data_IF_080743701187
#
_entry.id   IF_080743701187
#
_cell.length_a   1.000
_cell.length_b   1.000
_cell.length_c   1.000
_cell.angle_alpha   90.00
_cell.angle_beta   90.00
_cell.angle_gamma   90.00
#
_symmetry.space_group_name_H-M   'P 1'
#
loop_
_entity.id
_entity.type
_entity.pdbx_description
1 polymer ?
#
# COMPACT_ATOMS: atom_id res chain seq x y z
N UNK A 1 -9.64 5.28 -27.18
CA UNK A 1 -8.82 5.78 -27.33
C UNK A 1 -8.11 4.73 -27.43
N UNK A 2 -6.68 4.74 -27.96
CA UNK A 2 -5.73 3.86 -27.82
C UNK A 2 -4.74 3.77 -27.72
N UNK A 3 -3.72 3.49 -26.47
CA UNK A 3 -2.53 3.62 -26.91
C UNK A 3 -1.52 2.70 -27.36
N UNK A 4 -0.93 2.89 -28.14
CA UNK A 4 -0.30 1.54 -28.84
C UNK A 4 -1.67 0.47 -28.94
N UNK A 5 -1.38 -0.95 -28.29
CA UNK A 5 -1.91 -2.09 -28.94
C UNK A 5 -2.89 -1.73 -27.68
N UNK A 6 -3.03 -0.81 -26.89
CA UNK A 6 -4.01 -1.26 -26.03
C UNK A 6 -5.22 -0.66 -25.82
N UNK A 7 -6.49 -0.87 -26.02
CA UNK A 7 -7.47 -0.57 -25.62
C UNK A 7 -8.33 0.22 -24.66
N UNK A 8 -8.86 1.50 -24.21
CA UNK A 8 -9.52 2.28 -22.80
C UNK A 8 -10.79 1.17 -22.99
N UNK A 9 -11.28 0.51 -21.91
CA UNK A 9 -12.44 -0.41 -21.88
C UNK A 9 -13.11 0.89 -20.84
N UNK A 10 -13.32 1.34 -19.78
CA UNK A 10 -13.11 1.95 -18.60
C UNK A 10 -12.73 2.68 -17.44
N UNK A 11 -13.21 3.70 -16.88
CA UNK A 11 -12.12 4.12 -15.33
C UNK A 11 -12.62 3.15 -14.39
N UNK A 12 -11.48 2.95 -13.78
CA UNK A 12 -11.68 2.20 -12.71
C UNK A 12 -10.83 2.72 -11.44
N UNK A 13 -10.58 3.91 -11.32
CA UNK A 13 -10.19 4.69 -10.11
C UNK A 13 -9.52 6.13 -10.68
N UNK A 14 -9.63 7.25 -9.73
CA UNK A 14 -9.27 8.38 -9.90
C UNK A 14 -8.30 8.68 -8.35
N UNK A 15 -6.81 9.14 -8.49
CA UNK A 15 -6.09 9.22 -7.80
C UNK A 15 -5.26 10.77 -7.78
N UNK A 16 -4.53 11.32 -6.80
CA UNK A 16 -4.13 12.57 -7.02
C UNK A 16 -3.24 12.52 -8.67
N UNK A 17 -2.46 11.86 -8.79
CA UNK A 17 -1.34 11.49 -10.05
C UNK A 17 -2.05 11.77 -11.34
N UNK A 18 -3.37 10.81 -11.57
CA UNK A 18 -4.04 10.68 -12.23
C UNK A 18 -5.05 9.80 -12.20
N UNK A 19 -5.79 9.71 -13.40
CA UNK A 19 -7.19 8.55 -13.83
C UNK A 19 -6.26 7.06 -13.99
N UNK A 20 -7.20 5.98 -13.73
CA UNK A 20 -6.76 4.53 -13.53
C UNK A 20 -7.77 4.12 -14.62
N UNK A 21 -7.37 3.18 -15.40
CA UNK A 21 -8.47 2.58 -16.76
C UNK A 21 -7.95 1.32 -16.41
N UNK A 22 -9.04 0.36 -17.21
CA UNK A 22 -9.26 -0.99 -17.25
C UNK A 22 -8.85 -1.05 -18.81
N UNK A 23 -8.01 -1.58 -19.64
CA UNK A 23 -7.56 -1.49 -20.83
C UNK A 23 -7.27 -2.72 -21.07
N UNK A 24 -7.39 -3.09 -22.14
CA UNK A 24 -7.03 -4.77 -23.27
C UNK A 24 -6.36 -4.66 -23.87
N UNK A 25 -5.44 -5.67 -23.90
CA UNK A 25 -4.47 -5.84 -25.56
C UNK A 25 -5.63 -6.31 -26.47
N UNK A 26 -5.06 -5.25 -27.64
CA UNK A 26 -5.86 -5.60 -28.99
C UNK A 26 -5.64 -6.76 -29.47
N UNK A 27 -6.48 -7.88 -30.32
CA UNK A 27 -6.72 -9.14 -30.64
C UNK A 27 -6.27 -10.48 -29.15
N UNK A 28 -6.60 -9.92 -27.83
CA UNK A 28 -6.88 -11.04 -26.91
C UNK A 28 -7.60 -10.56 -25.73
N UNK A 29 -7.76 -11.37 -25.19
CA UNK A 29 -8.43 -10.86 -24.09
C UNK A 29 -7.60 -10.58 -22.50
N UNK A 30 -6.23 -10.32 -22.97
CA UNK A 30 -5.76 -9.65 -21.82
C UNK A 30 -5.86 -8.28 -21.03
N UNK A 31 -6.07 -8.35 -19.98
CA UNK A 31 -6.52 -6.89 -19.21
C UNK A 31 -5.39 -6.33 -18.24
N UNK A 32 -5.10 -5.18 -18.25
CA UNK A 32 -4.12 -4.30 -17.72
C UNK A 32 -5.03 -3.18 -16.99
N UNK A 33 -4.20 -2.71 -16.07
CA UNK A 33 -4.57 -1.45 -15.39
C UNK A 33 -3.74 -0.69 -15.82
N UNK A 34 -4.12 0.86 -16.28
CA UNK A 34 -3.61 1.66 -17.27
C UNK A 34 -3.54 3.09 -16.30
N UNK A 35 -2.98 3.90 -15.56
CA UNK A 35 -2.70 4.96 -15.13
C UNK A 35 -2.15 5.84 -15.30
N UNK A 36 -3.28 6.97 -16.21
CA UNK A 36 -2.64 8.05 -17.21
C UNK A 36 -2.36 9.03 -16.20
N UNK A 37 -1.01 9.51 -16.81
CA UNK A 37 -0.41 11.21 -15.88
C UNK A 37 -0.09 12.12 -16.55
N UNK A 38 -0.54 13.64 -16.63
CA UNK A 38 -0.19 14.28 -17.47
C UNK A 38 1.05 14.32 -17.23
N UNK A 39 1.85 14.88 -18.38
CA UNK A 39 3.15 14.97 -18.77
C UNK A 39 3.62 16.54 -17.20
N UNK A 40 2.34 17.64 -17.67
CA UNK A 40 2.31 18.83 -17.15
C UNK A 40 2.48 18.74 -16.06
N UNK A 41 1.33 17.64 -14.79
CA UNK A 41 1.46 17.28 -13.84
C UNK A 41 2.98 16.68 -13.60
N UNK A 42 3.07 15.51 -14.08
CA UNK A 42 4.27 14.94 -13.47
C UNK A 42 6.06 15.50 -14.04
N UNK A 43 6.05 16.96 -14.64
CA UNK A 43 6.89 17.61 -14.85
C UNK A 43 7.25 18.88 -13.41
N UNK A 44 6.16 18.82 -12.82
CA UNK A 44 5.88 19.80 -11.80
C UNK A 44 6.87 19.47 -10.47
N UNK A 45 7.59 20.18 -9.58
CA UNK A 45 8.83 19.40 -8.87
C UNK A 45 8.99 18.75 -8.37
N UNK A 46 7.71 18.70 -6.76
CA UNK A 46 7.07 17.80 -6.44
C UNK A 46 6.79 16.78 -6.89
N UNK A 47 5.92 16.32 -8.14
CA UNK A 47 5.44 15.03 -8.46
C UNK A 47 6.18 14.74 -9.20
N UNK A 48 7.09 15.31 -9.81
CA UNK A 48 8.47 14.37 -10.38
C UNK A 48 8.75 13.44 -9.97
N UNK A 49 9.59 14.17 -8.51
CA UNK A 49 10.05 13.14 -7.61
C UNK A 49 9.68 12.15 -7.37
N UNK A 50 8.21 12.11 -6.94
CA UNK A 50 7.29 10.58 -6.49
C UNK A 50 6.86 9.74 -8.01
N UNK A 51 7.00 10.25 -9.14
CA UNK A 51 6.42 9.91 -10.24
C UNK A 51 7.77 8.98 -10.66
N UNK A 52 8.75 9.86 -10.83
CA UNK A 52 9.98 8.76 -11.53
C UNK A 52 10.64 7.43 -10.23
N UNK A 53 10.04 7.86 -9.37
CA UNK A 53 11.01 6.70 -7.88
C UNK A 53 9.63 6.02 -8.10
N UNK A 54 8.07 5.76 -7.84
CA UNK A 54 7.34 4.81 -8.13
C UNK A 54 7.71 3.87 -9.53
N UNK A 55 8.30 4.52 -10.73
CA UNK A 55 8.45 3.50 -12.01
C UNK A 55 9.49 3.21 -11.96
N UNK A 56 10.94 3.83 -11.01
CA UNK A 56 12.10 2.92 -10.58
C UNK A 56 11.70 1.92 -9.87
N UNK A 57 10.97 1.79 -8.85
CA UNK A 57 11.15 0.81 -7.42
C UNK A 57 9.90 -0.35 -8.61
N UNK A 58 8.80 0.30 -9.18
CA UNK A 58 8.14 -0.88 -9.54
C UNK A 58 9.06 -1.62 -10.73
N UNK A 59 10.01 -1.23 -11.69
CA UNK A 59 10.50 -2.03 -12.15
C UNK A 59 11.42 -2.96 -11.93
N UNK A 60 11.75 -2.53 -10.48
CA UNK A 60 12.61 -3.62 -9.74
C UNK A 60 11.89 -4.46 -9.44
N UNK A 61 10.80 -4.68 -9.07
CA UNK A 61 9.44 -5.29 -8.01
C UNK A 61 9.26 -6.39 -9.07
N UNK A 62 9.52 -8.14 -8.38
CA UNK A 62 9.17 -8.82 -8.89
C UNK A 62 8.66 -10.36 -8.07
N UNK A 63 7.49 -10.17 -7.60
CA UNK A 63 7.13 -10.81 -6.19
C UNK A 63 5.42 -11.12 -6.29
N UNK A 64 5.12 -12.14 -6.34
CA UNK A 64 3.84 -12.23 -6.47
C UNK A 64 2.68 -12.06 -5.84
N UNK A 65 2.90 -11.37 -4.07
CA UNK A 65 2.47 -10.16 -3.59
C UNK A 65 2.32 -8.50 -3.94
N UNK A 66 3.04 -8.78 -4.62
CA UNK A 66 3.34 -6.86 -5.11
C UNK A 66 2.64 -7.20 -7.04
N UNK A 67 2.62 -5.59 -6.73
CA UNK A 67 1.91 -5.49 -8.55
C UNK A 67 3.26 -5.69 -9.57
N UNK A 68 2.66 -6.83 -10.53
CA UNK A 68 3.34 -6.61 -11.39
C UNK A 68 3.37 -5.44 -12.56
N UNK A 69 4.55 -4.80 -12.73
CA UNK A 69 5.10 -3.59 -13.98
C UNK A 69 4.71 -4.26 -15.05
N UNK A 70 4.07 -3.77 -16.05
CA UNK A 70 4.28 -4.25 -17.56
C UNK A 70 4.92 -3.46 -18.32
N UNK A 71 4.69 -2.07 -18.52
CA UNK A 71 5.44 -1.19 -19.38
C UNK A 71 5.04 0.08 -19.01
N UNK A 72 5.94 1.33 -19.43
CA UNK A 72 5.61 2.62 -19.45
C UNK A 72 5.74 2.81 -20.74
N UNK A 73 4.37 3.77 -21.16
CA UNK A 73 4.50 4.48 -22.70
C UNK A 73 4.20 5.64 -22.32
N UNK A 74 4.15 6.74 -23.74
CA UNK A 74 3.93 8.16 -23.28
C UNK A 74 3.54 8.20 -24.63
N UNK A 75 2.42 9.35 -24.78
CA UNK A 75 2.01 10.11 -25.92
C UNK A 75 2.73 11.92 -25.80
N UNK A 76 2.51 12.48 -26.74
CA UNK A 76 3.17 14.04 -26.77
C UNK A 76 2.20 14.60 -25.11
N UNK A 77 1.01 14.07 -24.54
CA UNK A 77 0.48 15.03 -23.48
C UNK A 77 0.11 13.98 -21.67
N UNK A 78 0.75 13.07 -22.44
CA UNK A 78 0.84 11.85 -21.08
C UNK A 78 1.76 10.88 -20.74
N UNK A 79 2.20 9.98 -19.77
CA UNK A 79 2.49 8.67 -19.70
C UNK A 79 1.33 8.27 -18.74
N UNK A 80 1.47 6.83 -19.20
CA UNK A 80 0.59 5.41 -18.99
C UNK A 80 1.81 4.47 -18.57
N UNK A 81 1.75 4.35 -17.21
CA UNK A 81 1.85 3.10 -16.37
C UNK A 81 1.13 2.22 -16.43
N UNK A 82 1.26 0.67 -17.02
CA UNK A 82 0.59 -0.43 -17.10
C UNK A 82 1.19 -1.61 -16.11
N UNK A 83 0.19 -1.73 -15.49
CA UNK A 83 0.23 -2.94 -14.94
C UNK A 83 -0.46 -4.26 -14.92
N UNK A 84 -0.23 -5.53 -14.50
CA UNK A 84 -1.49 -6.57 -14.23
C UNK A 84 -2.79 -6.02 -13.49
N UNK A 85 -3.53 -6.26 -13.81
CA UNK A 85 -5.40 -5.79 -13.72
C UNK A 85 -5.70 -7.02 -12.40
N UNK A 86 -6.12 -6.35 -11.35
CA UNK A 86 -6.92 -6.99 -10.19
C UNK A 86 -8.58 -7.11 -10.11
N UNK A 87 -8.73 -8.00 -10.44
CA UNK A 87 -10.20 -8.04 -10.56
C UNK A 87 -11.41 -8.02 -9.63
N UNK A 88 -10.69 -8.07 -7.88
CA UNK A 88 -11.03 -7.42 -7.29
C UNK A 88 -11.45 -6.49 -6.61
N UNK A 89 -10.04 -5.92 -7.46
CA UNK A 89 -10.76 -3.99 -6.88
C UNK A 89 -10.10 -3.78 -5.15
N UNK A 90 -10.07 -3.14 -4.46
CA UNK A 90 -9.12 -2.79 -3.30
C UNK A 90 -9.51 -3.83 -2.00
N UNK A 91 -8.71 -3.53 -1.00
CA UNK A 91 -8.97 -4.86 0.15
C UNK A 91 -10.08 -3.64 0.81
N UNK A 92 -9.84 -2.84 0.92
CA UNK A 92 -10.58 -1.70 1.63
C UNK A 92 -11.80 -2.08 1.24
N UNK A 93 -12.39 -2.05 0.02
CA UNK A 93 -13.64 -1.97 -0.38
C UNK A 93 -13.96 -3.16 -0.71
N UNK A 94 -13.32 -4.62 -0.29
CA UNK A 94 -13.51 -6.13 0.11
C UNK A 94 -14.21 -5.94 1.25
N UNK A 95 -13.66 -5.29 2.00
CA UNK A 95 -13.90 -5.29 3.32
C UNK A 95 -15.13 -4.88 3.84
N UNK A 96 -15.72 -3.84 3.01
CA UNK A 96 -16.48 -3.27 3.65
C UNK A 96 -18.12 -3.91 2.88
N UNK A 97 -17.78 -4.38 1.05
CA UNK A 97 -18.79 -6.05 0.92
C UNK A 97 -18.89 -6.76 1.54
N UNK A 98 -17.99 -6.83 2.46
CA UNK A 98 -17.74 -8.14 3.29
C UNK A 98 -18.80 -8.05 4.52
N UNK A 99 -18.73 -7.02 5.00
CA UNK A 99 -19.18 -6.80 6.48
C UNK A 99 -21.08 -6.45 6.07
N UNK A 100 -21.22 -5.91 4.72
CA UNK A 100 -22.02 -5.34 4.38
C UNK A 100 -23.50 -6.54 4.05
N UNK A 101 -22.36 -7.81 3.48
CA UNK A 101 -23.56 -9.50 3.07
C UNK A 101 -22.85 -10.16 4.47
N UNK A 102 -22.03 -10.00 5.30
CA UNK A 102 -21.91 -11.14 6.23
C UNK A 102 -22.29 -10.38 7.75
N UNK A 103 -22.07 -9.07 7.95
CA UNK A 103 -22.78 -8.07 8.68
C UNK A 103 -21.31 -8.60 10.06
N UNK A 104 -20.01 -8.85 9.50
CA UNK A 104 -18.90 -8.97 10.36
C UNK A 104 -17.66 -8.58 9.69
N UNK A 105 -16.75 -8.24 10.39
CA UNK A 105 -15.86 -8.51 9.79
C UNK A 105 -14.87 -9.47 9.15
N UNK A 106 -13.38 -9.27 8.56
CA UNK A 106 -13.31 -10.92 8.23
C UNK A 106 -12.62 -11.72 9.77
N UNK A 107 -12.91 -12.78 9.50
CA UNK A 107 -12.62 -14.07 10.33
C UNK A 107 -10.99 -13.85 10.56
N UNK A 108 -10.66 -14.65 12.28
CA UNK A 108 -9.21 -14.90 11.92
C UNK A 108 -9.08 -15.84 10.68
N UNK A 109 -9.24 -16.68 10.37
CA UNK A 109 -8.38 -16.99 8.74
C UNK A 109 -8.58 -16.72 7.76
N UNK A 110 -9.79 -15.65 7.62
CA UNK A 110 -9.64 -14.97 6.31
C UNK A 110 -7.86 -14.14 6.62
N UNK A 111 -7.85 -13.29 8.00
CA UNK A 111 -6.87 -12.38 8.42
C UNK A 111 -5.59 -13.44 8.04
N UNK A 112 -5.62 -14.34 8.94
CA UNK A 112 -3.89 -14.80 8.72
C UNK A 112 -3.81 -15.05 7.10
N UNK A 113 -5.06 -15.80 6.45
CA UNK A 113 -4.49 -16.12 4.75
C UNK A 113 -4.22 -14.35 4.12
N UNK A 114 -4.79 -13.25 4.44
CA UNK A 114 -4.28 -12.14 3.85
C UNK A 114 -3.02 -11.62 4.20
N UNK A 115 -2.68 -11.89 5.67
CA UNK A 115 -1.73 -11.52 6.71
C UNK A 115 -0.07 -11.67 5.92
N UNK A 116 -0.34 -13.46 5.81
CA UNK A 116 0.82 -14.56 5.36
C UNK A 116 0.93 -13.23 4.11
N UNK A 117 0.42 -13.33 3.11
CA UNK A 117 0.29 -12.83 1.63
C UNK A 117 1.16 -11.34 1.66
N UNK A 118 0.82 -10.45 2.95
CA UNK A 118 0.94 -9.19 2.90
C UNK A 118 2.60 -9.13 3.56
N UNK A 119 2.57 -9.81 4.58
CA UNK A 119 4.08 -10.02 5.34
C UNK A 119 5.10 -10.21 4.08
N UNK A 120 5.02 -11.67 3.37
CA UNK A 120 6.17 -12.09 2.13
C UNK A 120 6.46 -10.96 1.34
N UNK A 121 4.95 -9.93 1.31
CA UNK A 121 5.22 -8.62 -0.21
C UNK A 121 5.78 -7.89 0.86
N UNK A 122 6.04 -7.45 1.86
CA UNK A 122 6.88 -6.87 2.78
C UNK A 122 7.88 -6.83 3.29
N UNK A 123 8.04 -8.08 3.43
CA UNK A 123 9.77 -8.56 3.69
C UNK A 123 10.16 -9.05 2.64
N UNK A 124 10.06 -9.08 1.45
CA UNK A 124 10.87 -8.96 -0.17
C UNK A 124 10.89 -7.51 0.17
N UNK A 125 9.80 -6.52 -0.14
CA UNK A 125 10.30 -5.01 0.03
C UNK A 125 11.54 -4.47 0.63
N UNK A 126 11.39 -4.96 2.37
CA UNK A 126 12.78 -4.67 3.42
C UNK A 126 13.67 -5.43 2.74
N UNK A 127 14.14 -6.81 2.39
CA UNK A 127 15.28 -7.54 1.83
C UNK A 127 15.47 -6.76 0.54
N UNK A 128 14.70 -5.80 -0.26
CA UNK A 128 15.15 -5.04 -1.05
C UNK A 128 16.41 -3.38 -0.35
N UNK A 129 16.23 -3.57 0.47
CA UNK A 129 16.28 -2.14 0.97
C UNK A 129 15.54 -0.93 1.36
N UNK A 130 14.13 -1.09 0.60
CA UNK A 130 12.77 -0.34 0.48
C UNK A 130 12.00 -0.01 1.34
N UNK A 131 11.56 1.11 1.81
CA UNK A 131 10.29 0.94 2.77
C UNK A 131 9.07 1.83 1.45
N UNK A 132 8.10 0.73 2.04
CA UNK A 132 7.12 1.64 1.51
C UNK A 132 5.99 3.02 1.88
N UNK A 133 5.94 2.68 2.94
CA UNK A 133 5.42 4.25 3.81
C UNK A 133 4.25 4.80 3.74
N UNK A 134 3.17 4.00 3.13
CA UNK A 134 2.00 4.39 2.45
C UNK A 134 0.68 2.97 2.81
N UNK A 135 1.60 2.17 3.91
CA UNK A 135 0.65 0.46 3.61
C UNK A 135 -0.71 0.91 4.46
N UNK A 136 -1.65 0.64 3.62
CA UNK A 136 -3.34 0.46 4.17
C UNK A 136 -4.25 -0.03 3.34
N UNK A 137 -5.76 -0.58 3.54
CA UNK A 137 -5.88 -1.41 3.33
C UNK A 137 -6.10 -0.82 1.47
N UNK A 138 -6.57 0.12 1.28
CA UNK A 138 -6.35 0.84 -0.06
C UNK A 138 -5.48 0.40 -0.93
N UNK A 139 -4.26 0.47 -0.56
CA UNK A 139 -2.98 0.43 -1.34
C UNK A 139 -2.67 -1.20 -1.69
N UNK A 140 -3.67 -2.25 -1.29
CA UNK A 140 -3.68 -3.45 -1.25
C UNK A 140 -4.56 -3.95 -2.38
N UNK A 141 -4.50 -4.63 -3.16
CA UNK A 141 -5.42 -4.96 -4.09
C UNK A 141 -5.83 -6.63 -3.85
N UNK A 142 -6.65 -6.90 -4.90
CA UNK A 142 -7.05 -8.37 -4.75
C UNK A 142 -7.87 -8.73 -5.87
N UNK A 143 -6.85 -9.73 -6.12
CA UNK A 143 -7.43 -10.68 -7.66
C UNK A 143 -7.94 -12.25 -7.33
N UNK A 144 -8.69 -12.91 -7.94
CA UNK A 144 -9.48 -13.82 -7.92
C UNK A 144 -9.34 -14.34 -9.49
N UNK A 145 -8.99 -15.69 -9.07
CA UNK A 145 -8.72 -16.86 -10.66
C UNK A 145 -10.20 -17.22 -11.23
N UNK A 146 -10.79 -17.15 -9.83
CA UNK A 146 -11.93 -17.71 -10.20
C UNK A 146 -13.19 -16.12 -10.40
N UNK A 147 -13.68 -16.52 -11.32
CA UNK A 147 -15.61 -15.57 -10.99
C UNK A 147 -16.49 -16.26 -9.93
N UNK A 148 -16.88 -17.10 -9.44
CA UNK A 148 -17.66 -17.09 -8.50
C UNK A 148 -16.93 -17.06 -6.91
N UNK A 149 -15.62 -17.31 -6.84
CA UNK A 149 -15.01 -16.51 -5.81
C UNK A 149 -14.39 -15.00 -5.55
N UNK A 150 -14.77 -14.62 -6.50
CA UNK A 150 -14.83 -13.62 -6.72
C UNK A 150 -16.48 -12.45 -6.50
N UNK A 151 -17.14 -13.15 -7.14
CA UNK A 151 -18.64 -12.42 -7.05
C UNK A 151 -19.11 -13.23 -5.08
N UNK A 152 -18.17 -14.07 -4.72
CA UNK A 152 -19.18 -14.91 -3.17
C UNK A 152 -18.09 -14.10 -2.07
N UNK A 153 -16.88 -13.15 -2.62
CA UNK A 153 -16.07 -12.53 -1.53
C UNK A 153 -15.48 -13.49 -1.28
N UNK A 154 -14.93 -14.74 -1.92
CA UNK A 154 -14.46 -15.81 -1.03
C UNK A 154 -12.54 -15.28 -0.70
N UNK A 155 -12.63 -14.89 0.15
CA UNK A 155 -11.53 -13.91 0.73
C UNK A 155 -10.28 -15.19 0.78
N UNK A 156 -10.63 -16.23 0.83
CA UNK A 156 -9.26 -17.71 1.11
C UNK A 156 -8.89 -17.94 0.32
N UNK A 157 -9.64 -17.58 -1.36
CA UNK A 157 -8.89 -17.61 -2.26
C UNK A 157 -8.69 -16.45 -3.29
N UNK A 158 -8.30 -15.53 -2.53
CA UNK A 158 -7.93 -14.51 -2.73
C UNK A 158 -6.37 -14.28 -2.66
N UNK A 159 -5.68 -13.72 -4.11
CA UNK A 159 -4.42 -13.36 -4.12
C UNK A 159 -4.43 -11.80 -3.67
N UNK A 160 -3.37 -11.24 -3.07
CA UNK A 160 -3.53 -9.89 -2.64
C UNK A 160 -2.49 -8.88 -3.45
N UNK A 161 -2.47 -7.95 -3.60
CA UNK A 161 -1.26 -6.86 -4.49
C UNK A 161 -0.77 -6.00 -3.87
N UNK A 162 0.59 -5.64 -3.18
CA UNK A 162 0.86 -4.20 -2.82
C UNK A 162 0.94 -3.44 -3.87
N UNK A 163 0.53 -1.82 -4.16
CA UNK A 163 0.09 -0.95 -5.23
C UNK A 163 1.07 0.28 -4.48
N UNK A 164 1.17 0.94 -5.46
CA UNK A 164 1.68 2.70 -5.16
C UNK A 164 2.70 2.60 -4.43
N UNK A 165 4.01 2.73 -4.68
CA UNK A 165 5.55 3.05 -4.81
C UNK A 165 5.81 4.85 -4.56
N UNK A 166 4.44 5.75 -5.11
CA UNK A 166 4.86 6.43 -5.07
C UNK A 166 5.63 7.38 -3.92
N UNK A 167 5.51 6.75 -2.48
CA UNK A 167 6.13 7.48 -1.19
C UNK A 167 7.05 6.42 -1.16
N UNK A 168 7.78 5.26 -1.63
CA UNK A 168 8.49 4.60 -1.61
C UNK A 168 9.80 5.04 -1.38
N UNK A 169 11.20 4.52 -0.63
CA UNK A 169 12.33 4.90 -0.70
C UNK A 169 12.99 3.94 -0.16
N UNK A 170 14.73 4.10 -0.34
CA UNK A 170 15.80 3.41 -0.17
C UNK A 170 16.21 3.86 1.40
N UNK A 171 16.11 2.57 2.62
CA UNK A 171 17.08 2.86 3.80
C UNK A 171 18.08 3.89 3.13
N UNK A 172 18.50 4.26 4.29
CA UNK A 172 19.83 4.91 4.11
C UNK A 172 19.79 6.30 3.26
N UNK A 173 18.91 7.14 2.33
CA UNK A 173 18.66 7.90 1.43
C UNK A 173 18.83 9.15 2.78
N UNK A 174 19.82 9.78 2.86
CA UNK A 174 19.88 11.04 3.83
C UNK A 174 18.76 11.86 3.42
N UNK A 175 18.12 12.15 2.74
CA UNK A 175 16.70 13.21 2.71
C UNK A 175 15.47 12.76 2.95
N UNK A 176 15.70 11.07 3.58
CA UNK A 176 13.96 10.96 3.25
C UNK A 176 13.60 10.02 4.35
N UNK A 177 14.52 10.23 5.62
CA UNK A 177 14.12 9.59 6.94
C UNK A 177 13.49 11.06 7.55
N UNK A 178 13.56 12.07 7.03
CA UNK A 178 12.57 13.52 7.19
C UNK A 178 11.60 13.60 6.75
N UNK A 179 10.93 13.43 6.20
CA UNK A 179 9.84 13.37 5.52
C UNK A 179 8.96 12.55 5.55
N UNK A 180 7.48 13.73 6.33
CA UNK A 180 6.26 13.23 6.46
C UNK A 180 5.24 13.16 5.84
N UNK A 181 5.09 11.52 5.19
CA UNK A 181 3.96 11.01 3.96
C UNK A 181 3.41 9.65 4.82
N UNK A 182 2.06 9.47 4.13
CA UNK A 182 1.26 8.45 4.36
C UNK A 182 -0.22 8.76 4.78
N UNK A 183 -0.95 7.99 4.84
CA UNK A 183 -2.06 8.16 5.83
C UNK A 183 -2.24 8.29 6.87
N UNK A 184 -2.71 9.62 7.98
CA UNK A 184 -2.30 9.81 9.50
C UNK A 184 -2.70 8.70 10.07
N UNK A 185 -3.94 8.03 10.08
CA UNK A 185 -4.28 6.57 10.33
C UNK A 185 -3.56 5.66 10.81
N UNK A 186 -3.02 5.43 9.92
CA UNK A 186 -1.90 4.17 9.99
C UNK A 186 -0.37 4.96 9.80
N UNK A 187 -0.22 5.65 10.31
CA UNK A 187 1.12 6.45 10.15
C UNK A 187 2.30 5.98 12.13
N UNK A 188 2.80 5.64 11.68
CA UNK A 188 4.05 5.29 12.66
C UNK A 188 4.07 6.83 13.37
N UNK A 189 3.88 6.33 14.82
CA UNK A 189 3.94 7.20 16.03
C UNK A 189 5.21 8.32 15.93
N UNK A 190 5.95 8.01 15.40
CA UNK A 190 7.67 9.03 15.12
C UNK A 190 6.82 10.03 14.18
N UNK A 191 6.31 9.86 12.93
CA UNK A 191 5.64 10.03 11.81
C UNK A 191 5.02 11.18 12.11
N UNK A 192 3.31 10.69 12.54
CA UNK A 192 2.65 11.38 13.52
C UNK A 192 3.14 12.52 14.24
N UNK A 193 3.78 11.97 15.16
CA UNK A 193 4.43 13.63 15.69
C UNK A 193 5.35 14.14 14.90
N UNK A 194 5.91 13.80 14.28
CA UNK A 194 6.12 14.86 13.56
C UNK A 194 5.65 15.85 11.83
N UNK A 195 4.71 15.35 12.56
CA UNK A 195 3.40 15.73 11.29
C UNK A 195 2.65 17.19 12.21
N UNK A 196 2.48 16.43 13.16
CA UNK A 196 1.57 17.45 14.67
C UNK A 196 2.63 18.77 14.74
N UNK A 197 3.75 18.62 14.62
CA UNK A 197 5.02 19.46 15.06
C UNK A 197 4.70 20.17 14.39
N UNK A 198 4.17 21.54 14.54
CA UNK A 198 4.54 22.84 14.17
C UNK A 198 5.64 23.36 14.50
N UNK A 199 6.43 23.41 15.42
CA UNK A 199 7.50 24.02 16.32
C UNK A 199 8.76 23.34 15.62
N UNK A 200 8.59 22.60 15.10
CA UNK A 200 9.79 21.15 14.23
C UNK A 200 11.09 20.62 15.50
N UNK A 201 10.32 20.85 16.32
CA UNK A 201 11.38 19.72 17.64
C UNK A 201 11.27 18.38 17.43
N UNK A 202 10.41 17.97 16.58
CA UNK A 202 10.61 16.19 15.91
C UNK A 202 12.35 16.18 14.54
N UNK A 203 12.05 17.52 14.06
CA UNK A 203 12.95 16.96 12.72
C UNK A 203 13.68 16.45 12.98
N UNK A 204 14.46 16.12 13.42
CA UNK A 204 16.02 15.11 13.79
C UNK A 204 15.52 13.70 14.15
N UNK A 205 14.50 13.26 14.47
CA UNK A 205 14.18 11.54 14.80
C UNK A 205 13.74 11.11 13.16
N UNK A 206 14.96 10.37 12.97
CA UNK A 206 14.94 9.32 12.06
C UNK A 206 14.23 7.92 12.53
N UNK A 207 13.52 7.50 11.13
CA UNK A 207 12.96 6.12 11.31
C UNK A 207 13.34 5.60 10.06
N UNK A 208 12.53 3.98 10.70
CA UNK A 208 13.48 2.85 9.64
C UNK A 208 11.93 1.92 9.31
N UNK A 209 12.44 0.95 8.61
CA UNK A 209 11.14 -0.07 8.14
C UNK A 209 10.25 -0.82 9.01
N UNK A 210 10.74 0.09 10.24
CA UNK A 210 9.21 -0.45 10.98
C UNK A 210 8.47 0.03 11.26
N UNK A 211 8.34 1.25 10.52
CA UNK A 211 7.67 2.81 10.40
C UNK A 211 6.19 1.54 9.19
N UNK A 212 6.64 0.83 8.77
CA UNK A 212 5.65 -0.40 7.77
C UNK A 212 5.08 -0.85 8.83
N UNK A 213 6.00 -2.12 9.37
CA UNK A 213 5.49 -2.62 10.48
C UNK A 213 4.44 -2.05 11.03
N UNK A 214 4.09 -1.05 11.79
CA UNK A 214 2.96 -0.31 12.30
C UNK A 214 2.00 -0.45 11.60
N UNK A 215 2.09 0.11 10.65
CA UNK A 215 1.04 0.40 9.76
C UNK A 215 0.59 -1.00 9.04
N UNK A 216 1.41 -2.20 9.07
CA UNK A 216 0.68 -3.59 9.05
C UNK A 216 0.14 -4.16 10.07
N UNK A 217 -0.06 -3.62 11.23
CA UNK A 217 -0.93 -3.65 12.31
C UNK A 217 -2.07 -3.33 12.38
N UNK A 218 -1.68 -1.71 11.98
CA UNK A 218 -3.23 -1.28 12.15
C UNK A 218 -4.41 -1.61 10.57
N UNK A 219 -3.46 -2.13 9.70
CA UNK A 219 -4.48 -3.16 8.58
C UNK A 219 -4.79 -4.29 9.32
N UNK A 220 -4.02 -5.25 9.64
CA UNK A 220 -4.27 -6.38 10.58
C UNK A 220 -5.40 -6.13 11.42
N UNK A 221 -5.50 -5.10 12.21
CA UNK A 221 -6.50 -4.93 13.38
C UNK A 221 -7.51 -4.40 12.91
N UNK A 222 -8.08 -3.11 11.30
CA UNK A 222 -8.97 -3.11 10.44
C UNK A 222 -9.48 -4.37 9.88
N UNK A 223 -8.88 -5.09 9.83
CA UNK A 223 -9.49 -6.38 8.95
C UNK A 223 -10.20 -7.51 9.94
N UNK A 224 -9.75 -7.51 10.77
CA UNK A 224 -10.00 -8.04 12.09
C UNK A 224 -11.78 -7.43 13.16
N UNK A 225 -11.39 -6.40 12.86
CA UNK A 225 -12.74 -5.13 13.86
C UNK A 225 -13.49 -4.70 12.65
N UNK A 226 -13.29 -4.16 11.08
CA UNK A 226 -13.84 -3.80 10.29
C UNK A 226 -13.80 -1.66 10.69
N UNK A 227 -13.02 -1.66 11.53
CA UNK A 227 -12.68 0.02 11.64
C UNK A 227 -11.32 -0.01 12.22
N UNK A 228 -10.81 1.19 12.22
CA UNK A 228 -9.42 1.55 12.16
C UNK A 228 -8.71 1.54 14.05
N UNK A 229 -7.71 1.59 14.51
CA UNK A 229 -7.32 1.48 15.71
C UNK A 229 -7.27 1.88 16.59
N UNK A 230 -7.63 3.39 16.33
CA UNK A 230 -7.43 4.72 17.24
C UNK A 230 -8.39 5.75 16.22
N UNK A 231 -9.49 5.22 16.53
CA UNK A 231 -10.90 6.28 16.57
C UNK A 231 -10.55 8.03 16.66
N UNK A 232 -10.05 9.21 16.42
CA UNK A 232 -9.75 10.17 16.61
C UNK A 232 -10.86 11.08 15.77
N UNK A 233 -11.25 12.63 16.86
CA UNK A 233 -11.74 13.67 15.86
C UNK A 233 -11.09 14.33 15.17
N UNK A 234 -9.67 14.38 15.65
CA UNK A 234 -8.73 15.49 13.99
C UNK A 234 -7.43 14.96 14.69
N UNK A 235 -6.20 15.65 14.55
CA UNK A 235 -4.71 15.26 14.19
C UNK A 235 -4.48 14.76 15.96
N UNK A 236 -4.49 16.19 17.24
CA UNK A 236 -4.22 16.16 18.20
C UNK A 236 -4.77 15.26 19.02
N UNK A 237 -5.90 14.79 19.10
CA UNK A 237 -6.67 13.23 19.64
C UNK A 237 -5.79 12.53 19.07
N UNK A 238 -5.74 12.05 17.67
CA UNK A 238 -5.19 11.05 17.25
C UNK A 238 -3.88 11.08 18.01
N UNK A 239 -2.45 11.51 17.79
CA UNK A 239 -1.67 12.03 18.54
C UNK A 239 -1.69 11.49 19.97
N UNK A 240 -2.39 12.02 20.99
CA UNK A 240 -2.62 11.25 22.14
C UNK A 240 -3.34 10.50 22.31
N UNK A 241 -4.22 9.83 21.31
CA UNK A 241 -4.63 8.46 21.85
C UNK A 241 -3.12 7.34 21.20
N UNK A 242 -2.40 7.57 20.20
CA UNK A 242 -1.35 7.09 19.72
C UNK A 242 -0.34 6.80 20.61
N UNK A 243 0.05 8.02 21.66
CA UNK A 243 1.18 8.36 22.41
C UNK A 243 0.27 7.21 24.01
N UNK A 244 -0.57 7.47 24.27
CA UNK A 244 -1.36 6.63 25.27
C UNK A 244 -1.20 4.85 25.19
N UNK A 245 -1.29 4.17 23.86
CA UNK A 245 -0.80 3.23 23.14
C UNK A 245 -1.86 2.13 23.46
N UNK A 246 -2.83 2.68 24.09
CA UNK A 246 -4.47 1.88 24.36
C UNK A 246 -5.44 1.80 23.24
N UNK A 247 -5.78 0.21 22.88
CA UNK A 247 -6.88 0.54 21.60
C UNK A 247 -7.47 -0.91 21.92
N UNK A 248 -8.94 -1.05 21.97
CA UNK A 248 -9.55 -2.00 22.36
C UNK A 248 -9.22 -3.74 21.26
N UNK A 249 -9.27 -4.35 22.09
CA UNK A 249 -8.86 -6.17 22.15
C UNK A 249 -9.92 -6.55 22.48
N UNK A 250 -11.33 -7.09 21.01
CA UNK A 250 -12.14 -7.92 21.34
C UNK A 250 -11.64 -9.29 22.18
N UNK A 251 -12.96 -9.85 23.54
CA UNK A 251 -12.25 -10.78 23.64
C UNK A 251 -12.67 -12.02 23.06
N UNK A 252 -13.12 -12.38 22.22
CA UNK A 252 -13.23 -13.70 21.01
C UNK A 252 -12.19 -13.57 20.42
N UNK A 253 -11.38 -12.93 20.12
CA UNK A 253 -9.77 -13.33 19.60
C UNK A 253 -8.83 -14.27 19.86
N UNK A 254 -8.38 -14.93 18.86
CA UNK A 254 -7.30 -15.76 20.14
C UNK A 254 -5.44 -15.41 20.45
N UNK A 255 -5.38 -16.49 21.17
CA UNK A 255 -3.59 -15.57 21.57
C UNK A 255 -2.83 -15.19 20.50
N UNK A 256 -2.80 -15.76 19.79
CA UNK A 256 -2.00 -15.86 18.77
C UNK A 256 -2.12 -14.47 17.51
N UNK A 257 -3.44 -13.99 17.39
CA UNK A 257 -3.64 -13.04 17.22
C UNK A 257 -3.39 -11.72 17.52
N UNK A 258 -3.60 -11.84 18.76
CA UNK A 258 -3.20 -10.82 19.84
C UNK A 258 -1.85 -10.45 20.09
N UNK A 259 -1.10 -11.42 20.00
CA UNK A 259 0.22 -11.42 20.33
C UNK A 259 0.89 -10.74 18.62
N UNK A 260 0.19 -11.76 18.08
CA UNK A 260 0.86 -10.75 16.57
C UNK A 260 0.71 -9.55 16.33
N UNK A 261 -0.37 -9.40 16.74
CA UNK A 261 -0.45 -7.24 16.98
C UNK A 261 -0.07 -6.52 17.58
N UNK A 262 0.62 -7.07 19.26
CA UNK A 262 1.26 -6.61 19.47
C UNK A 262 2.62 -6.85 19.47
N UNK A 263 2.76 -7.65 18.40
CA UNK A 263 4.13 -7.57 17.93
C UNK A 263 4.81 -6.39 16.73
N UNK A 264 3.46 -5.99 16.59
CA UNK A 264 3.49 -4.74 15.70
C UNK A 264 3.26 -3.69 15.97
N UNK A 265 2.08 -3.23 16.78
CA UNK A 265 1.44 -2.17 17.64
C UNK A 265 2.09 -1.36 18.79
N UNK A 266 3.55 -1.65 18.78
CA UNK A 266 4.82 -1.11 19.66
C UNK A 266 4.86 0.70 19.14
N UNK A 267 4.77 1.10 20.38
CA UNK A 267 5.13 2.44 20.43
C UNK A 267 6.54 2.68 19.77
N UNK A 268 7.33 2.08 20.70
CA UNK A 268 8.98 1.98 20.53
C UNK A 268 9.10 0.88 18.94
N UNK A 269 9.27 1.26 18.04
CA UNK A 269 9.99 0.80 17.18
C UNK A 269 11.01 -0.14 17.20
N UNK A 270 11.81 -0.13 18.10
CA UNK A 270 12.69 -1.43 18.20
C UNK A 270 12.38 -2.58 18.68
N UNK A 271 10.97 -2.17 19.59
CA UNK A 271 10.47 -3.41 20.10
C UNK A 271 9.54 -4.20 19.18
N UNK A 272 8.93 -3.29 18.18
CA UNK A 272 8.27 -3.72 16.91
C UNK A 272 8.99 -5.10 16.37
N UNK A 273 8.31 -6.00 15.97
CA UNK A 273 8.96 -7.49 15.30
C UNK A 273 9.44 -7.18 13.69
N UNK A 274 10.28 -7.53 13.02
CA UNK A 274 10.65 -7.25 11.65
C UNK A 274 9.78 -8.18 10.97
N UNK A 275 9.62 -7.74 9.31
CA UNK A 275 8.68 -8.44 8.54
C UNK A 275 9.20 -9.99 8.43
N UNK A 276 10.70 -10.41 8.49
CA UNK A 276 11.47 -11.33 8.76
C UNK A 276 10.29 -12.38 10.07
N UNK A 277 10.53 -11.74 10.84
CA UNK A 277 9.88 -12.09 12.30
C UNK A 277 8.36 -12.57 12.69
N UNK A 278 7.67 -11.50 11.56
CA UNK A 278 6.24 -12.29 11.52
C UNK A 278 6.18 -13.08 10.51
N UNK A 279 6.70 -13.13 9.34
CA UNK A 279 6.53 -14.18 8.81
C UNK A 279 6.85 -15.53 9.57
N UNK A 280 7.32 -15.68 10.46
CA UNK A 280 7.54 -16.90 11.19
C UNK A 280 6.94 -17.02 12.73
N UNK A 281 6.33 -15.69 12.51
CA UNK A 281 4.96 -15.90 13.74
C UNK A 281 3.87 -17.47 13.90
N UNK A 282 3.68 -17.35 15.41
CA UNK A 282 2.81 -18.61 15.62
C UNK A 282 1.43 -17.88 14.39
N UNK A 283 0.69 -16.56 14.55
CA UNK A 283 -0.54 -16.63 14.04
C UNK A 283 -0.35 -17.26 12.69
N UNK A 284 0.50 -16.98 11.62
CA UNK A 284 0.89 -16.56 10.03
C UNK A 284 1.46 -18.51 9.90
N UNK A 285 2.32 -19.27 10.62
CA UNK A 285 2.24 -20.64 10.63
C UNK A 285 1.40 -21.88 11.04
N UNK A 286 1.09 -21.76 12.19
CA UNK A 286 0.21 -23.00 12.86
C UNK A 286 -1.03 -22.64 12.25
N UNK A 287 -1.59 -23.87 12.50
CA UNK A 287 -3.41 -23.85 11.56
C UNK A 287 -4.28 -23.10 12.80
N UNK A 288 -4.61 -22.59 12.15
CA UNK A 288 -6.25 -21.70 13.00
C UNK A 288 -6.93 -22.55 14.03
N UNK A 289 -7.17 -23.85 13.92
CA UNK A 289 -7.98 -24.63 14.24
C UNK A 289 -7.17 -24.82 16.32
N UNK A 290 -6.03 -25.38 15.77
CA UNK A 290 -5.32 -25.08 17.22
C UNK A 290 -5.24 -23.72 18.03
N UNK A 291 -5.61 -22.99 17.55
CA UNK A 291 -5.87 -21.30 18.54
C UNK A 291 -6.59 -21.32 19.41
N UNK A 292 -5.43 -20.87 20.49
CA UNK A 292 -6.43 -20.47 21.98
C UNK A 292 -7.24 -19.52 22.32
N UNK A 293 -8.60 -19.01 22.47
CA UNK A 293 -9.75 -18.23 23.07
C UNK A 293 -8.82 -17.37 24.27
N UNK A 294 -8.92 -16.23 24.43
CA UNK A 294 -8.47 -15.59 25.70
C UNK A 294 -9.25 -16.22 26.49
N UNK A 295 -8.79 -16.25 28.02
CA UNK A 295 -9.40 -16.51 29.01
C UNK A 295 -8.90 -14.87 29.44
N UNK A 296 -10.54 -14.65 30.00
CA UNK A 296 -10.50 -13.05 30.70
C UNK A 296 -11.02 -13.00 31.93
N UNK A 297 -10.63 -14.19 32.81
CA UNK A 297 -10.66 -14.51 34.31
C UNK A 297 -8.88 -14.17 34.44
N UNK A 298 -8.44 -14.01 33.68
CA UNK A 298 -7.15 -13.64 34.08
C UNK A 298 -6.50 -12.70 33.40
N UNK A 299 -6.99 -11.61 32.65
CA UNK A 299 -6.72 -10.44 32.39
C UNK A 299 -7.02 -8.92 32.93
N UNK A 300 -6.80 -8.83 34.59
CA UNK A 300 -6.85 -7.79 35.49
C UNK A 300 -6.15 -6.58 34.61
N UNK A 301 -6.80 -6.25 33.30
CA UNK A 301 -6.71 -4.58 32.73
C UNK A 301 -7.80 -3.95 32.96
N UNK A 302 -7.18 -2.69 33.52
CA UNK A 302 -8.88 -1.52 33.09
C UNK A 302 -9.23 -1.58 32.23
N UNK A 303 -10.18 -2.26 31.69
CA UNK A 303 -11.19 -2.09 30.55
C UNK A 303 -12.63 -0.61 30.86
N UNK A 304 -12.51 0.31 30.22
CA UNK A 304 -13.88 1.23 30.11
C UNK A 304 -14.31 0.55 29.61
N UNK A 305 -15.66 0.42 30.17
CA UNK A 305 -16.80 0.29 29.32
C UNK A 305 -17.48 2.04 28.94
N UNK A 306 -17.10 2.32 27.85
CA UNK A 306 -18.05 3.36 27.09
C UNK A 306 -17.62 3.12 25.48
N UNK A 307 -17.95 2.28 24.47
CA UNK A 307 -18.08 2.27 23.29
C UNK A 307 -19.28 3.72 23.07
N UNK A 308 -18.85 4.63 22.24
CA UNK A 308 -19.09 5.86 21.41
C UNK A 308 -18.31 5.03 20.18
N UNK A 309 -20.21 5.09 19.41
CA UNK A 309 -20.14 5.03 17.93
C UNK A 309 -19.88 6.18 17.31
N UNK A 310 -18.43 6.74 16.80
CA UNK A 310 -18.85 7.76 15.64
C UNK A 310 -17.76 7.65 14.01
N UNK A 311 -18.83 7.47 13.27
CA UNK A 311 -18.46 7.60 12.12
C UNK A 311 -17.73 8.64 11.66
N UNK A 312 -16.59 8.48 11.44
CA UNK A 312 -15.86 9.32 10.30
C UNK A 312 -15.66 8.78 9.10
N UNK A 313 -16.29 9.90 8.09
CA UNK A 313 -16.09 9.30 6.79
C UNK A 313 -14.85 9.97 6.59
N UNK A 314 -13.84 8.76 5.62
CA UNK A 314 -12.93 8.48 5.08
C UNK A 314 -12.82 9.95 3.90
N UNK A 315 -12.27 10.80 3.98
CA UNK A 315 -12.10 11.35 2.57
C UNK A 315 -11.16 11.27 2.02
N UNK A 316 -11.72 10.63 0.67
CA UNK A 316 -10.25 10.09 -0.15
C UNK A 316 -9.21 10.94 -0.98
N UNK A 317 -8.83 11.96 -0.37
CA UNK A 317 -7.99 13.09 -0.71
C UNK A 317 -7.38 13.46 0.33
N UNK A 318 -6.51 12.89 1.15
CA UNK A 318 -5.22 13.59 1.73
C UNK A 318 -4.23 14.66 1.26
N UNK A 319 -4.83 14.91 -0.18
CA UNK A 319 -3.86 16.45 -0.59
C UNK A 319 -4.71 17.39 -0.26
N UNK A 320 -5.46 17.52 0.07
CA UNK A 320 -6.56 18.90 1.16
C UNK A 320 -6.11 19.59 1.67
N UNK A 321 -4.76 18.74 2.59
CA UNK A 321 -4.49 19.36 4.28
C UNK A 321 -3.46 19.92 3.79
N UNK A 322 -2.79 19.63 2.31
CA UNK A 322 -1.05 20.74 2.28
C UNK A 322 -1.72 22.22 2.04
N UNK A 323 -1.93 22.95 2.59
CA UNK A 323 -2.28 24.43 2.37
C UNK A 323 -0.96 24.86 1.51
N UNK A 324 -1.15 25.64 0.69
CA UNK A 324 -0.22 26.77 -0.10
C UNK A 324 0.79 27.39 1.03
N UNK A 325 0.94 26.72 2.20
CA UNK A 325 2.15 27.97 3.04
C UNK A 325 3.18 26.48 2.91
N UNK A 326 3.17 25.25 2.49
CA UNK A 326 4.23 24.44 2.53
C UNK A 326 5.31 24.04 1.51
N UNK A 327 4.56 24.69 0.12
CA UNK A 327 5.36 24.86 -0.77
C UNK A 327 6.66 25.69 -0.54
N UNK A 328 6.60 26.87 0.46
CA UNK A 328 7.15 27.70 0.82
C UNK A 328 8.83 27.24 1.74
N UNK A 329 8.83 25.88 1.93
CA UNK A 329 10.06 25.08 2.91
C UNK A 329 10.35 23.99 2.04
N UNK A 330 10.27 23.50 0.71
CA UNK A 330 11.04 22.92 -0.22
C UNK A 330 12.45 23.73 -0.48
N UNK A 331 13.26 23.27 0.33
CA UNK A 331 15.02 23.57 0.40
C UNK A 331 15.07 23.11 -1.05
N UNK A 332 15.80 24.03 -1.83
CA UNK A 332 16.79 24.19 -3.09
C UNK A 332 17.18 22.77 -3.34
N UNK A 333 17.13 22.22 -3.99
CA UNK A 333 17.75 21.27 -4.37
C UNK A 333 18.59 21.63 -5.82
N UNK A 334 20.23 21.87 -5.66
CA UNK A 334 20.49 22.33 -7.23
C UNK A 334 20.73 21.32 -7.90
N UNK A 335 19.93 20.90 -9.37
CA UNK A 335 20.48 19.81 -10.10
C UNK A 335 19.22 20.51 -10.77
N UNK A 336 18.96 20.35 -12.15
CA UNK A 336 18.42 20.65 -13.28
C UNK A 336 18.43 19.59 -13.96
N UNK A 337 17.22 18.42 -12.82
CA UNK A 337 16.56 17.17 -13.82
C UNK A 337 16.00 17.47 -14.91
N UNK A 338 16.58 16.87 -15.93
CA UNK A 338 15.55 17.58 -17.60
C UNK A 338 14.78 15.95 -17.69
N UNK A 339 14.27 16.14 -18.32
CA UNK A 339 12.96 15.06 -19.14
C UNK A 339 13.87 13.99 -19.73
N UNK A 340 15.13 14.05 -19.89
CA UNK A 340 16.12 12.96 -20.43
C UNK A 340 16.52 12.31 -19.33
N UNK A 341 16.06 12.65 -18.21
CA UNK A 341 16.51 11.79 -17.08
C UNK A 341 15.57 10.14 -17.20
N UNK A 342 14.18 10.70 -17.82
CA UNK A 342 13.96 9.41 -17.79
C UNK A 342 13.65 8.73 -19.19
N UNK A 343 14.08 9.53 -20.28
CA UNK A 343 14.65 9.03 -21.63
C UNK A 343 15.29 7.26 -21.11
N UNK A 344 16.30 6.99 -20.88
CA UNK A 344 16.77 5.69 -20.36
C UNK A 344 15.74 4.76 -20.19
N UNK A 345 15.15 5.42 -18.96
CA UNK A 345 14.13 4.66 -18.54
C UNK A 345 12.64 4.25 -19.36
N UNK A 346 12.14 5.20 -20.29
CA UNK A 346 11.51 4.81 -21.49
C UNK A 346 11.80 4.23 -22.30
N UNK A 347 13.11 4.07 -22.91
CA UNK A 347 13.49 3.65 -23.88
C UNK A 347 14.35 1.77 -23.49
N UNK A 348 14.54 1.63 -22.45
CA UNK A 348 14.28 0.21 -21.58
C UNK A 348 12.50 -0.09 -21.98
N UNK A 349 12.18 0.19 -21.73
CA UNK A 349 10.33 -0.20 -21.49
C UNK A 349 9.60 -0.40 -23.25
N UNK A 350 10.55 0.38 -23.89
CA UNK A 350 10.11 0.28 -25.13
C UNK A 350 10.47 -1.13 -26.37
N UNK A 351 11.60 -1.67 -25.28
CA UNK A 351 11.85 -3.12 -25.96
C UNK A 351 10.80 -4.11 -25.45
N UNK A 352 9.75 -4.37 -26.73
CA UNK A 352 8.41 -4.60 -26.63
C UNK A 352 8.54 -6.26 -25.61
N UNK A 353 7.62 -5.83 -24.42
CA UNK A 353 7.46 -7.38 -24.02
C UNK A 353 6.71 -8.39 -24.38
N UNK A 354 6.18 -7.88 -25.45
CA UNK A 354 5.18 -9.00 -26.38
C UNK A 354 6.19 -9.42 -27.66
N UNK A 355 7.44 -9.31 -27.63
CA UNK A 355 8.25 -10.00 -28.88
C UNK A 355 9.11 -11.63 -28.56
N UNK A 356 8.39 -11.81 -27.43
CA UNK A 356 8.85 -13.75 -26.73
C UNK A 356 7.51 -14.24 -27.30
N UNK A 357 7.24 -14.76 -28.26
CA UNK A 357 7.06 -15.99 -28.55
C UNK A 357 6.99 -16.12 -30.25
N UNK A 358 8.11 -17.08 -30.69
CA UNK A 358 7.71 -17.44 -31.84
C UNK A 358 8.09 -16.71 -33.07
N UNK A 359 9.26 -16.56 -34.00
CA UNK A 359 9.80 -16.98 -35.16
C UNK A 359 10.94 -16.49 -35.26
N UNK A 360 11.47 -18.18 -35.45
CA UNK A 360 12.94 -18.68 -36.17
C UNK A 360 12.23 -18.64 -37.74
N UNK A 361 12.46 -17.85 -38.74
CA UNK A 361 12.12 -18.13 -40.33
C UNK A 361 13.37 -17.10 -40.72
N UNK A 362 13.88 -17.67 -41.41
CA UNK A 362 15.50 -17.02 -42.52
C UNK A 362 14.63 -16.56 -43.22
N UNK A 363 14.90 -14.91 -43.56
CA UNK A 363 14.66 -14.01 -45.01
C UNK A 363 16.23 -13.91 -45.39
N UNK A 364 16.53 -14.57 -46.48
CA UNK A 364 17.92 -14.30 -47.47
C UNK A 364 17.15 -12.91 -47.86
N UNK A 365 18.18 -12.14 -47.89
CA UNK A 365 18.16 -10.86 -49.02
C UNK A 365 18.74 -11.52 -50.03
N UNK A 366 18.35 -10.84 -51.11
CA UNK A 366 19.34 -10.78 -53.21
C UNK A 366 18.45 -9.50 -53.12
N UNK A 367 20.51 -9.03 -53.13
CA UNK A 367 20.94 -8.24 -54.14
C UNK A 367 20.54 -6.77 -54.23
#
# INVERSE_FOLDING_TARGET
MIIDELTLIKSIGKGAFGEVFLTSKKGTNQLFATKKVSRQKAASSTLKKYFINEIKILKEMNHKNIIHFEALKQTVHNFYIITEYCNGGGLYECLNKYRKLYKNAFSEEIVQHLMRQIVEGIKYIHGKKIMHRDIKLENILVKFDDENDKKNLNMLKATIKIIDFGFATYLGSKNVRYSTLGSPINMDPILLKKMADKNGFTKSMGYDEKADIWSLGTVCYEMLIGQGVFNAQNMNDLVKKVELGTYHIPTNLSKEVVSFLNGMLQYNSKNRLSAEQLSRHHFLTNNIKDFQKIDLTKVSNKVDKQGLNINIKRNHSIWAIFSEEDEKTLIDIPGNFYLNDLMPIIEESNENPFKNSNDNKDIICPN
#
